data_IF_723861505191
#
_entry.id   IF_723861505191
#
_cell.length_a   1.000
_cell.length_b   1.000
_cell.length_c   1.000
_cell.angle_alpha   90.00
_cell.angle_beta   90.00
_cell.angle_gamma   90.00
#
_symmetry.space_group_name_H-M   'P 1'
#
loop_
_entity.id
_entity.type
_entity.pdbx_description
1 polymer ?
#
# COMPACT_ATOMS: atom_id res chain seq x y z
N UNK A 1 5.51 -4.45 -0.72
CA UNK A 1 6.05 -3.81 -2.23
C UNK A 1 6.88 -4.46 -2.94
N UNK A 2 8.39 -3.77 -1.98
CA UNK A 2 9.62 -3.73 -2.65
C UNK A 2 10.26 -5.12 -2.98
N UNK A 3 10.03 -6.25 -2.42
CA UNK A 3 10.18 -7.50 -3.29
C UNK A 3 9.53 -8.34 -4.34
N UNK A 4 8.35 -8.33 -3.90
CA UNK A 4 7.55 -8.67 -5.64
C UNK A 4 6.34 -7.83 -6.18
N UNK A 5 5.52 -6.83 -5.78
CA UNK A 5 4.62 -5.81 -6.13
C UNK A 5 5.86 -4.66 -7.10
N UNK A 6 6.17 -3.90 -6.72
CA UNK A 6 7.16 -3.23 -7.47
C UNK A 6 8.32 -3.60 -8.70
N UNK A 7 8.66 -4.63 -8.43
CA UNK A 7 9.45 -5.21 -9.78
C UNK A 7 8.44 -5.77 -10.63
N UNK A 8 7.54 -6.72 -10.24
CA UNK A 8 6.32 -7.16 -11.47
C UNK A 8 5.91 -6.38 -12.03
N UNK A 9 5.53 -4.74 -11.31
CA UNK A 9 4.97 -3.72 -12.18
C UNK A 9 6.04 -2.96 -12.95
N UNK A 10 6.88 -2.49 -12.74
CA UNK A 10 8.03 -2.53 -13.55
C UNK A 10 8.70 -3.55 -14.61
N UNK A 11 8.36 -4.76 -14.56
CA UNK A 11 8.40 -5.73 -15.63
C UNK A 11 7.90 -5.75 -16.81
N UNK A 12 6.31 -5.73 -15.89
CA UNK A 12 5.18 -5.39 -17.29
C UNK A 12 5.22 -3.99 -17.93
N UNK A 13 5.99 -3.04 -17.40
CA UNK A 13 5.86 -1.60 -18.24
C UNK A 13 4.26 -1.47 -18.40
N UNK A 14 3.74 -0.98 -17.72
CA UNK A 14 1.99 -0.77 -17.77
C UNK A 14 2.49 1.30 -18.61
N UNK A 15 1.69 1.51 -19.45
CA UNK A 15 1.31 2.81 -19.50
C UNK A 15 0.08 4.01 -18.69
N UNK A 16 -0.64 2.90 -17.35
CA UNK A 16 -1.41 3.38 -16.46
C UNK A 16 -1.57 2.24 -15.69
N UNK A 17 -1.16 3.26 -14.24
CA UNK A 17 -1.51 2.24 -13.15
C UNK A 17 -2.89 2.65 -12.68
N UNK A 18 -3.29 1.73 -12.21
CA UNK A 18 -4.61 1.56 -11.62
C UNK A 18 -4.95 0.74 -10.74
N UNK A 19 -5.37 1.49 -9.24
CA UNK A 19 -5.17 0.76 -7.79
C UNK A 19 -6.41 1.08 -7.34
N UNK A 20 -7.18 -0.45 -7.15
CA UNK A 20 -8.46 -0.49 -6.46
C UNK A 20 -8.55 -0.38 -5.19
N UNK A 21 -8.17 1.06 -4.20
CA UNK A 21 -7.81 1.33 -3.04
C UNK A 21 -8.47 1.66 -2.25
N UNK A 22 -8.86 -0.25 -1.80
CA UNK A 22 -9.53 -0.55 -0.24
C UNK A 22 -9.01 0.18 0.76
N UNK A 23 -9.67 0.58 1.49
CA UNK A 23 -9.06 0.86 3.20
C UNK A 23 -9.80 -0.07 4.06
N UNK A 24 -9.91 -1.19 3.99
CA UNK A 24 -10.60 -1.81 4.56
C UNK A 24 -9.43 -3.48 5.63
N UNK A 25 -8.27 -2.82 4.92
CA UNK A 25 -6.86 -3.66 5.50
C UNK A 25 -6.28 -2.45 6.78
N UNK A 26 -7.05 -1.31 6.80
CA UNK A 26 -6.63 -0.78 8.51
C UNK A 26 -6.83 -1.19 9.58
N UNK A 27 -6.79 -0.63 10.09
CA UNK A 27 -6.21 -1.28 12.04
C UNK A 27 -7.59 -1.44 12.52
N UNK A 28 -8.07 -0.69 11.93
CA UNK A 28 -9.76 -0.48 13.45
C UNK A 28 -11.24 -0.55 11.64
N UNK A 29 -10.70 -1.04 10.97
CA UNK A 29 -11.91 -1.94 10.04
C UNK A 29 -12.32 -2.69 10.61
N UNK A 30 -13.75 -3.03 10.54
CA UNK A 30 -14.40 -4.08 11.51
C UNK A 30 -14.67 -5.50 10.77
N UNK A 31 -14.55 -4.94 9.50
CA UNK A 31 -14.49 -6.24 8.15
C UNK A 31 -13.16 -6.71 8.06
N UNK A 32 -12.20 -5.99 7.66
CA UNK A 32 -10.94 -6.50 7.45
C UNK A 32 -9.74 -6.79 8.83
N UNK A 33 -9.52 -7.79 9.01
CA UNK A 33 -8.85 -8.43 9.93
C UNK A 33 -6.84 -8.06 10.09
N UNK A 34 -6.79 -6.98 9.30
CA UNK A 34 -5.61 -6.48 9.09
C UNK A 34 -5.36 -5.58 10.30
N UNK A 35 -3.93 -4.49 10.06
CA UNK A 35 -2.82 -3.88 11.39
C UNK A 35 -2.64 -2.72 10.44
N UNK A 36 -2.75 -2.56 9.07
CA UNK A 36 -2.14 -1.29 8.55
C UNK A 36 -2.79 0.31 9.11
N UNK A 37 -1.98 1.18 9.41
CA UNK A 37 -2.30 2.39 10.22
C UNK A 37 -2.19 3.33 8.33
N UNK A 38 -2.60 4.33 8.43
CA UNK A 38 -2.60 5.41 7.81
C UNK A 38 -1.08 5.82 6.79
N UNK A 39 0.05 6.08 7.90
CA UNK A 39 1.05 5.81 7.00
C UNK A 39 1.67 4.92 6.34
N UNK A 40 1.09 3.60 6.43
CA UNK A 40 1.25 2.29 5.80
C UNK A 40 0.86 2.83 4.42
N UNK A 41 -0.23 3.14 4.33
CA UNK A 41 -1.16 3.63 3.02
C UNK A 41 -0.40 4.57 2.46
N UNK A 42 -0.18 5.84 3.15
CA UNK A 42 0.75 6.74 2.28
C UNK A 42 1.97 6.08 2.04
N UNK A 43 2.82 5.22 2.48
CA UNK A 43 3.87 4.94 2.05
C UNK A 43 4.02 3.79 0.88
N UNK A 44 3.23 3.21 0.84
CA UNK A 44 2.91 2.56 -0.58
C UNK A 44 2.44 3.08 -1.73
N UNK A 45 1.65 4.41 -1.50
CA UNK A 45 1.28 4.73 -2.52
C UNK A 45 2.31 5.49 -3.17
N UNK A 46 3.48 6.39 -1.86
CA UNK A 46 4.60 6.84 -2.54
C UNK A 46 5.38 6.45 -3.32
N UNK A 47 5.93 4.72 -2.80
CA UNK A 47 6.36 4.05 -3.40
C UNK A 47 5.80 3.97 -5.02
N UNK A 48 4.59 3.98 -5.25
CA UNK A 48 3.80 3.83 -6.69
C UNK A 48 3.91 4.73 -7.60
N UNK A 49 3.80 6.22 -6.52
CA UNK A 49 3.96 7.53 -7.56
C UNK A 49 5.52 7.77 -7.92
N UNK A 50 6.72 7.13 -7.12
CA UNK A 50 7.82 7.25 -7.78
C UNK A 50 7.92 6.25 -8.90
N UNK A 51 7.42 5.28 -8.90
CA UNK A 51 7.29 3.80 -9.49
C UNK A 51 6.96 4.89 -10.65
N UNK A 52 5.34 5.13 -10.53
CA UNK A 52 4.61 5.46 -12.47
C UNK A 52 5.68 7.01 -12.77
N UNK A 53 6.18 7.80 -11.72
CA UNK A 53 6.85 8.77 -12.79
C UNK A 53 7.90 8.43 -13.13
N UNK A 54 8.69 7.55 -13.29
CA UNK A 54 9.52 6.66 -14.03
C UNK A 54 9.40 5.71 -14.81
N UNK A 55 8.06 5.06 -15.09
CA UNK A 55 7.42 4.01 -16.34
C UNK A 55 6.27 4.84 -17.19
N UNK A 56 5.54 5.38 -16.74
CA UNK A 56 4.43 6.02 -17.73
C UNK A 56 4.00 7.26 -17.14
N UNK A 57 5.11 8.35 -17.30
CA UNK A 57 4.76 9.73 -16.97
C UNK A 57 3.96 10.08 -15.60
N UNK A 58 3.87 9.34 -14.33
CA UNK A 58 3.17 9.80 -13.61
C UNK A 58 2.09 9.53 -13.78
N UNK A 59 1.27 8.54 -14.67
CA UNK A 59 -0.07 8.09 -15.22
C UNK A 59 -0.54 7.10 -14.00
N UNK A 60 -0.83 7.17 -12.53
CA UNK A 60 -1.53 6.78 -11.80
C UNK A 60 -2.73 7.46 -11.36
N UNK A 61 -4.02 6.18 -11.31
CA UNK A 61 -5.16 6.38 -10.68
C UNK A 61 -5.48 5.71 -9.32
N UNK A 62 -6.05 6.18 -8.68
CA UNK A 62 -6.27 5.46 -6.90
C UNK A 62 -8.08 5.27 -7.21
N UNK A 63 -8.93 4.50 -7.12
CA UNK A 63 -10.17 4.46 -7.20
C UNK A 63 -10.57 4.13 -5.64
N UNK A 64 -11.18 4.90 -4.96
CA UNK A 64 -11.66 4.49 -3.39
C UNK A 64 -12.37 3.02 -3.50
N UNK A 65 -12.20 2.25 -2.64
CA UNK A 65 -13.08 1.31 -2.60
C UNK A 65 -13.39 0.94 -0.88
N UNK A 66 -13.35 -0.48 -0.78
CA UNK A 66 -13.80 -1.14 0.45
C UNK A 66 -12.99 0.06 1.66
N UNK A 67 -13.32 -0.08 2.97
CA UNK A 67 -13.34 0.48 4.23
C UNK A 67 -14.56 1.17 4.86
N UNK A 68 -14.56 0.34 6.37
CA UNK A 68 -15.99 0.52 6.48
C UNK A 68 -16.27 1.34 8.19
N UNK A 69 -14.36 1.74 8.59
CA UNK A 69 -14.03 2.37 9.98
C UNK A 69 -14.54 4.04 9.91
N UNK A 70 -15.66 4.33 9.90
CA UNK A 70 -15.87 6.30 9.71
C UNK A 70 -15.07 6.54 10.18
N UNK A 71 -14.46 6.48 11.20
CA UNK A 71 -13.33 7.19 12.15
C UNK A 71 -11.98 7.12 11.99
N UNK A 72 -11.57 6.04 10.50
CA UNK A 72 -10.52 5.92 10.80
C UNK A 72 -10.53 5.76 9.31
N UNK A 73 -11.08 5.68 8.20
CA UNK A 73 -10.56 5.69 6.62
C UNK A 73 -10.53 7.37 6.63
N UNK A 74 -10.61 7.94 7.26
CA UNK A 74 -10.67 9.44 6.46
C UNK A 74 -9.15 9.65 6.75
N UNK A 75 -8.35 9.27 7.71
CA UNK A 75 -7.08 9.34 7.98
C UNK A 75 -6.27 8.59 6.30
N UNK A 76 -6.99 7.24 6.07
CA UNK A 76 -5.84 6.63 5.60
C UNK A 76 -6.14 7.13 4.20
N UNK A 77 -7.55 7.73 3.81
CA UNK A 77 -7.27 8.39 2.62
C UNK A 77 -6.67 9.99 2.39
N UNK A 78 -6.64 10.10 3.84
CA UNK A 78 -6.07 11.44 3.63
C UNK A 78 -4.49 11.05 3.70
N UNK A 79 -3.88 10.61 3.85
CA UNK A 79 -2.27 10.03 3.76
C UNK A 79 -2.48 9.53 2.00
N UNK A 80 -2.95 8.86 1.46
CA UNK A 80 -3.08 8.77 0.12
C UNK A 80 -3.43 9.63 -0.75
N UNK A 81 -4.10 10.24 -0.61
CA UNK A 81 -4.31 11.90 -1.39
C UNK A 81 -2.81 13.39 -1.07
N UNK A 82 -2.58 12.91 0.14
CA UNK A 82 -1.45 13.98 0.73
C UNK A 82 0.49 13.23 -0.17
N UNK A 83 0.34 11.81 -0.34
CA UNK A 83 1.32 11.18 -1.05
C UNK A 83 0.88 11.42 -2.52
N UNK A 84 0.02 11.43 -3.17
CA UNK A 84 -0.39 11.84 -4.79
C UNK A 84 -0.20 13.04 -4.81
N UNK A 85 -0.30 13.96 -4.29
CA UNK A 85 -0.52 15.10 -4.48
C UNK A 85 1.11 15.59 -4.09
N UNK A 86 1.52 15.54 -3.35
CA UNK A 86 3.12 15.52 -2.89
C UNK A 86 3.15 16.59 -1.94
N UNK A 87 1.60 16.84 -1.01
CA UNK A 87 1.62 17.82 -0.61
C UNK A 87 2.04 17.83 1.28
N UNK A 88 2.40 19.23 1.77
CA UNK A 88 3.12 19.21 3.07
C UNK A 88 1.47 19.69 4.03
N UNK A 89 0.85 19.46 3.75
CA UNK A 89 -0.78 19.46 4.19
C UNK A 89 -0.83 18.46 5.25
N UNK A 90 -0.40 18.01 6.39
CA UNK A 90 -0.62 16.59 7.48
C UNK A 90 -1.84 16.86 8.39
N UNK A 91 -2.46 15.99 8.57
CA UNK A 91 -3.68 15.67 9.38
C UNK A 91 -2.52 14.61 10.20
N UNK A 92 -2.53 14.72 11.52
CA UNK A 92 -1.98 14.00 12.11
C UNK A 92 -3.36 12.88 12.83
N UNK A 93 -2.96 11.49 12.42
CA UNK A 93 -3.55 10.08 13.02
C UNK A 93 -3.12 9.77 14.52
N UNK A 94 -3.87 10.28 15.10
CA UNK A 94 -3.94 10.42 16.89
C UNK A 94 -3.24 8.71 16.94
N UNK A 95 -3.94 7.67 16.03
CA UNK A 95 -3.35 6.13 16.16
C UNK A 95 -2.37 5.81 15.63
N UNK A 96 -1.60 6.01 15.07
CA UNK A 96 -0.25 5.55 14.03
C UNK A 96 0.20 5.37 14.90
N UNK A 97 0.77 5.63 15.79
CA UNK A 97 1.71 5.39 16.37
C UNK A 97 1.78 4.42 17.64
N UNK A 98 0.79 4.11 17.93
CA UNK A 98 -0.18 2.53 18.83
C UNK A 98 -0.11 1.92 18.18
N UNK A 99 -0.70 1.63 16.98
CA UNK A 99 -0.79 0.66 15.92
C UNK A 99 0.26 0.31 15.45
N UNK A 100 1.69 1.07 14.90
CA UNK A 100 3.01 0.63 14.99
C UNK A 100 3.29 -0.16 16.30
N UNK A 101 2.98 -0.26 17.32
CA UNK A 101 3.67 -0.53 18.36
C UNK A 101 2.81 -2.05 19.08
N UNK A 102 1.53 -2.07 18.23
CA UNK A 102 0.69 -3.30 18.21
C UNK A 102 1.72 -4.30 18.04
N UNK A 103 1.38 -5.83 18.87
CA UNK A 103 2.97 -7.02 18.32
C UNK A 103 2.35 -7.89 17.13
N UNK A 104 2.91 -8.26 16.17
CA UNK A 104 2.85 -9.04 14.84
C UNK A 104 3.36 -7.74 13.85
N UNK A 105 3.50 -6.89 14.27
CA UNK A 105 3.55 -5.75 13.10
C UNK A 105 4.85 -6.47 12.21
N UNK A 106 5.58 -6.89 12.43
CA UNK A 106 7.26 -7.61 11.80
C UNK A 106 6.10 -8.51 11.04
N UNK A 107 6.68 -9.13 10.14
CA UNK A 107 6.98 -9.80 8.86
C UNK A 107 7.13 -11.24 10.03
N UNK A 108 6.47 -12.50 9.93
CA UNK A 108 6.47 -13.24 10.50
C UNK A 108 7.14 -14.85 9.44
N UNK A 109 7.85 -15.69 10.37
CA UNK A 109 8.89 -16.48 9.37
C UNK A 109 7.86 -16.73 8.43
N UNK A 110 6.39 -18.02 8.83
CA UNK A 110 5.46 -18.54 8.03
C UNK A 110 5.03 -17.23 6.66
N UNK A 111 5.15 -15.92 6.56
CA UNK A 111 4.73 -15.26 5.62
C UNK A 111 5.87 -15.06 5.16
N UNK A 112 6.89 -14.77 5.78
CA UNK A 112 7.95 -14.41 5.35
C UNK A 112 7.94 -15.82 4.11
N UNK A 113 8.15 -16.75 4.44
CA UNK A 113 8.09 -18.22 3.40
C UNK A 113 7.16 -17.93 2.33
N UNK A 114 6.48 -17.63 2.53
CA UNK A 114 4.86 -17.49 1.84
C UNK A 114 5.28 -16.32 0.27
N UNK A 115 5.96 -15.17 0.87
CA UNK A 115 6.74 -13.81 0.07
C UNK A 115 7.50 -14.84 -0.65
N UNK A 116 8.62 -15.55 -0.17
CA UNK A 116 9.99 -15.82 -0.81
C UNK A 116 9.42 -16.95 -2.36
N UNK A 117 8.63 -17.98 -1.41
CA UNK A 117 7.98 -18.37 -2.93
C UNK A 117 7.17 -18.12 -4.04
N UNK A 118 6.16 -17.19 -3.27
CA UNK A 118 5.81 -16.19 -4.73
C UNK A 118 6.56 -15.85 -5.41
N UNK A 119 7.81 -14.75 -5.10
CA UNK A 119 8.89 -14.29 -5.79
C UNK A 119 9.89 -14.81 -6.09
N UNK A 120 9.99 -16.39 -5.97
CA UNK A 120 10.51 -16.98 -7.01
C UNK A 120 9.97 -18.09 -7.91
N UNK A 121 8.53 -18.05 -7.86
CA UNK A 121 7.54 -18.48 -9.01
C UNK A 121 7.26 -17.47 -9.96
N UNK A 122 6.82 -16.08 -9.35
CA UNK A 122 6.68 -14.96 -10.03
C UNK A 122 8.43 -14.70 -11.38
N UNK A 123 9.20 -15.23 -11.12
CA UNK A 123 10.71 -14.64 -11.49
C UNK A 123 11.05 -15.89 -12.43
N UNK A 124 10.67 -17.53 -11.82
CA UNK A 124 10.84 -18.17 -12.94
C UNK A 124 9.85 -18.31 -13.65
N UNK A 125 8.98 -17.75 -13.53
CA UNK A 125 8.06 -17.72 -14.78
C UNK A 125 7.73 -16.98 -16.08
N UNK A 126 9.16 -16.38 -15.82
CA UNK A 126 9.45 -15.05 -16.85
C UNK A 126 8.50 -14.28 -16.39
N UNK A 127 8.21 -14.15 -15.35
CA UNK A 127 7.38 -12.22 -15.23
C UNK A 127 8.62 -11.14 -15.55
N UNK A 128 8.65 -11.19 -16.59
CA UNK A 128 8.88 -10.05 -17.32
C UNK A 128 8.60 -8.29 -17.70
#
# INVERSE_FOLDING_TARGET
MRSLVLPAIEAFAPDLVVVACGYDACAKDPLGKMMLNSRAFGEMTRELVALTERLCDGRLVMVHEGGYSEGYVPFCGHAVIQALCGSTTSVPDPQNDEIAAWGYQALQPHQRGMIDDWCARWFAAGGS
#
